data_IF_801514055755
#
_entry.id   IF_801514055755
#
_cell.length_a   1.000
_cell.length_b   1.000
_cell.length_c   1.000
_cell.angle_alpha   90.00
_cell.angle_beta   90.00
_cell.angle_gamma   90.00
#
_symmetry.space_group_name_H-M   'P 1'
#
loop_
_entity.id
_entity.type
_entity.pdbx_description
1 polymer ?
#
# COMPACT_ATOMS: atom_id res chain seq x y z
N UNK A 1 -8.83 -8.56 -2.72
CA UNK A 1 -8.26 -8.20 -1.64
C UNK A 1 -8.89 -6.42 -1.53
N UNK A 2 -8.55 -6.20 -0.81
CA UNK A 2 -9.24 -4.68 -0.51
C UNK A 2 -8.12 -3.86 -0.59
N UNK A 3 -7.85 -2.33 -1.45
CA UNK A 3 -6.76 -1.93 -1.54
C UNK A 3 -7.25 -0.51 -1.04
N UNK A 4 -6.74 -0.08 -0.67
CA UNK A 4 -6.88 1.74 0.34
C UNK A 4 -5.93 2.53 -0.29
N UNK A 5 -6.18 3.47 -1.54
CA UNK A 5 -5.32 4.27 -1.77
C UNK A 5 -5.36 5.90 -1.06
N UNK A 6 -4.57 5.62 -0.03
CA UNK A 6 -4.14 7.39 0.46
C UNK A 6 -3.71 8.20 -0.20
N UNK A 7 -4.36 9.83 -0.75
CA UNK A 7 -4.31 10.90 -1.18
C UNK A 7 -3.06 11.39 -1.47
N UNK A 8 -1.80 10.73 -1.98
CA UNK A 8 -0.53 11.23 -2.16
C UNK A 8 -0.72 12.38 -3.07
N UNK A 9 -0.69 13.75 -2.93
CA UNK A 9 -0.38 15.17 -3.50
C UNK A 9 0.58 14.49 -4.72
N UNK A 10 1.41 13.97 -4.62
CA UNK A 10 2.56 13.92 -5.54
C UNK A 10 1.98 12.51 -6.55
N UNK A 11 2.30 13.38 -8.04
CA UNK A 11 1.61 12.44 -9.26
C UNK A 11 2.71 11.69 -9.52
N UNK A 12 3.35 10.39 -8.89
CA UNK A 12 4.45 9.99 -9.05
C UNK A 12 3.63 8.65 -9.80
N UNK A 13 3.81 8.87 -11.15
CA UNK A 13 3.73 7.86 -12.14
C UNK A 13 4.05 6.67 -12.11
N UNK A 14 5.43 6.30 -11.48
CA UNK A 14 5.66 4.72 -11.03
C UNK A 14 4.76 4.19 -10.17
N UNK A 15 4.80 4.72 -8.58
CA UNK A 15 3.53 4.26 -7.70
C UNK A 15 2.55 4.17 -8.35
N UNK A 16 1.81 4.38 -9.36
CA UNK A 16 0.42 4.27 -9.77
C UNK A 16 0.69 2.95 -10.68
N UNK A 17 2.04 2.84 -11.64
CA UNK A 17 2.01 1.47 -12.23
C UNK A 17 2.22 0.42 -11.15
N UNK A 18 3.21 0.34 -10.17
CA UNK A 18 3.32 -0.97 -9.42
C UNK A 18 1.95 -0.72 -8.61
N UNK A 19 1.39 -0.05 -8.28
CA UNK A 19 -0.95 -0.14 -7.72
C UNK A 19 -1.22 -0.91 -8.64
N UNK A 20 -1.29 -0.68 -9.42
CA UNK A 20 -1.90 -1.17 -10.55
C UNK A 20 -1.72 -2.70 -11.12
N UNK A 21 -0.19 -2.81 -11.54
CA UNK A 21 -0.19 -4.34 -11.12
C UNK A 21 -0.17 -4.80 -9.80
N UNK A 22 -0.31 -4.55 -8.51
CA UNK A 22 -0.42 -5.41 -7.37
C UNK A 22 -2.17 -5.54 -7.10
N UNK A 23 -2.96 -4.33 -7.81
CA UNK A 23 -4.33 -4.82 -7.99
C UNK A 23 -4.96 -6.26 -8.78
N UNK A 24 -4.15 -6.00 -9.91
CA UNK A 24 -4.11 -6.94 -11.22
C UNK A 24 -3.92 -8.42 -10.46
N UNK A 25 -2.79 -8.61 -9.56
CA UNK A 25 -1.87 -9.88 -9.27
C UNK A 25 -2.84 -10.61 -7.76
N UNK A 26 -3.47 -9.55 -7.26
CA UNK A 26 -4.14 -9.86 -6.13
C UNK A 26 -5.66 -9.45 -5.72
N UNK A 27 -5.84 -8.90 -6.76
CA UNK A 27 -8.03 -8.66 -6.45
C UNK A 27 -8.54 -9.62 -6.16
N UNK A 28 -8.01 -11.15 -6.78
CA UNK A 28 -9.18 -12.35 -5.72
C UNK A 28 -8.43 -12.86 -4.64
N UNK A 29 -7.44 -12.53 -4.32
CA UNK A 29 -6.94 -12.58 -2.68
C UNK A 29 -7.37 -11.93 -1.65
N UNK A 30 -7.00 -12.92 -0.46
CA UNK A 30 -7.95 -11.97 0.83
C UNK A 30 -6.82 -11.35 1.43
N UNK A 31 -7.32 -10.22 2.54
CA UNK A 31 -6.67 -9.46 2.51
C UNK A 31 -6.20 -8.21 2.22
N UNK A 32 -5.85 -7.35 3.20
CA UNK A 32 -5.11 -5.76 2.61
C UNK A 32 -4.65 -5.01 1.76
N UNK A 33 -4.38 -4.54 1.60
CA UNK A 33 -3.48 -3.75 0.92
C UNK A 33 -3.29 -1.66 1.08
N UNK A 34 -2.35 -1.53 1.55
CA UNK A 34 -2.53 -0.15 1.81
C UNK A 34 -1.38 0.67 0.93
N UNK A 35 -1.43 1.72 0.37
CA UNK A 35 -0.62 3.01 0.20
C UNK A 35 -0.17 4.09 0.78
N UNK A 36 0.68 4.10 1.43
CA UNK A 36 1.50 4.95 2.12
C UNK A 36 0.75 4.64 3.63
N UNK A 37 0.91 3.59 4.03
CA UNK A 37 0.16 3.69 5.48
C UNK A 37 0.53 4.40 6.48
N UNK A 38 -0.53 5.28 6.93
CA UNK A 38 -0.23 6.27 7.88
C UNK A 38 0.15 5.81 9.37
N UNK A 39 1.81 5.89 9.66
CA UNK A 39 2.36 5.73 11.01
C UNK A 39 1.89 6.90 11.79
N UNK A 40 1.30 6.94 12.36
CA UNK A 40 0.62 8.27 13.66
C UNK A 40 1.90 8.77 14.22
N UNK A 41 2.86 7.98 14.92
CA UNK A 41 3.41 7.73 15.98
C UNK A 41 5.10 7.84 15.73
N UNK A 42 5.68 8.20 14.33
CA UNK A 42 6.96 7.82 14.07
C UNK A 42 7.97 9.13 14.38
N UNK A 43 8.82 9.53 15.08
CA UNK A 43 9.71 10.40 14.98
C UNK A 43 10.22 10.89 13.57
N UNK A 44 10.83 12.10 13.00
CA UNK A 44 11.00 12.24 11.64
C UNK A 44 12.04 11.71 10.87
N UNK A 45 12.64 10.86 11.44
CA UNK A 45 13.21 9.87 11.12
C UNK A 45 12.57 8.48 10.46
N UNK A 46 11.75 8.14 10.66
CA UNK A 46 10.79 6.89 10.02
C UNK A 46 10.01 7.56 9.37
N UNK A 47 10.50 7.15 7.69
CA UNK A 47 9.83 7.29 6.38
C UNK A 47 8.37 6.41 6.45
N UNK A 48 7.55 6.73 6.43
CA UNK A 48 6.03 5.99 6.17
C UNK A 48 6.57 4.59 5.44
N UNK A 49 5.84 3.32 5.29
CA UNK A 49 6.03 2.72 4.37
C UNK A 49 5.20 3.22 2.93
N UNK A 50 5.64 3.30 1.77
CA UNK A 50 5.13 2.98 0.54
C UNK A 50 3.90 2.39 0.44
N UNK A 51 4.57 1.35 0.72
CA UNK A 51 3.30 -0.03 0.47
C UNK A 51 3.12 -1.10 2.02
N UNK A 52 2.37 -1.09 2.55
CA UNK A 52 1.94 -2.06 3.25
C UNK A 52 0.85 -3.34 3.05
N UNK A 53 1.04 -4.73 2.88
CA UNK A 53 0.31 -5.24 2.40
C UNK A 53 0.08 -6.13 4.16
N UNK A 54 -1.26 -6.80 3.84
CA UNK A 54 -1.55 -8.05 4.96
C UNK A 54 -2.19 -9.00 3.68
N UNK A 55 -1.61 -9.89 3.88
CA UNK A 55 -2.67 -11.42 3.22
C UNK A 55 -2.54 -12.19 3.56
N UNK A 56 -3.86 -13.30 3.40
CA UNK A 56 -4.07 -14.21 4.46
C UNK A 56 -3.09 -15.53 4.31
N UNK A 57 -2.51 -15.67 3.91
CA UNK A 57 -1.82 -16.83 3.46
C UNK A 57 -0.41 -16.36 3.63
N UNK A 58 0.02 -15.31 3.39
CA UNK A 58 1.40 -15.13 3.70
C UNK A 58 1.61 -13.98 5.21
N UNK A 59 1.08 -13.33 5.82
CA UNK A 59 0.95 -12.67 6.61
C UNK A 59 1.59 -11.16 6.34
N UNK A 60 2.08 -10.55 7.45
CA UNK A 60 2.20 -9.50 7.20
C UNK A 60 3.70 -9.55 6.35
#
# INVERSE_FOLDING_TARGET
MEFIWSDSGDNNSAETLIWKCLKGALVNDEGICYHRYPIFSADRSRREPDILMLHKNWGL
#
